data_IF_033879431336
#
_entry.id   IF_033879431336
#
_cell.length_a   1.000
_cell.length_b   1.000
_cell.length_c   1.000
_cell.angle_alpha   90.00
_cell.angle_beta   90.00
_cell.angle_gamma   90.00
#
_symmetry.space_group_name_H-M   'P 1'
#
loop_
_entity.id
_entity.type
_entity.pdbx_description
1 polymer ?
#
# COMPACT_ATOMS: atom_id res chain seq x y z
N UNK A 1 35.76 -24.61 -0.11
CA UNK A 1 37.34 -24.27 -0.05
C UNK A 1 37.02 -22.52 0.57
N UNK A 2 37.20 -22.60 1.94
CA UNK A 2 37.32 -21.55 2.77
C UNK A 2 38.88 -20.84 2.33
N UNK A 3 38.66 -19.76 1.65
CA UNK A 3 39.38 -18.56 1.84
C UNK A 3 39.75 -17.84 2.78
N UNK A 4 40.72 -17.68 3.55
CA UNK A 4 41.10 -17.43 4.73
C UNK A 4 40.93 -15.44 4.51
N UNK A 5 40.36 -15.30 5.56
CA UNK A 5 40.57 -13.51 5.64
C UNK A 5 41.67 -12.66 4.96
N UNK A 6 42.75 -12.97 4.82
CA UNK A 6 43.34 -12.10 3.65
C UNK A 6 43.30 -13.02 2.42
N UNK A 7 43.05 -14.24 2.01
CA UNK A 7 42.82 -14.35 0.56
C UNK A 7 41.58 -13.83 -0.02
N UNK A 8 40.70 -13.70 0.81
CA UNK A 8 39.24 -12.52 0.39
C UNK A 8 39.37 -11.06 0.34
N UNK A 9 40.06 -10.64 1.42
CA UNK A 9 41.00 -8.85 0.93
C UNK A 9 41.75 -9.12 -0.47
N UNK A 10 42.76 -9.58 -0.84
CA UNK A 10 43.40 -9.71 -1.60
C UNK A 10 42.89 -10.26 -3.11
N UNK A 11 41.52 -10.58 -3.09
CA UNK A 11 40.88 -10.99 -4.01
C UNK A 11 39.52 -9.72 -4.44
N UNK A 12 39.46 -8.98 -3.71
CA UNK A 12 38.61 -7.56 -3.21
C UNK A 12 39.58 -6.59 -3.71
N UNK A 13 40.58 -6.70 -3.41
CA UNK A 13 41.80 -5.63 -3.55
C UNK A 13 42.17 -5.62 -5.38
N UNK A 14 42.35 -6.66 -5.94
CA UNK A 14 42.25 -7.38 -7.42
C UNK A 14 41.20 -6.89 -8.50
N UNK A 15 39.80 -6.75 -7.66
CA UNK A 15 38.43 -6.24 -8.35
C UNK A 15 38.32 -5.12 -8.11
N UNK A 16 39.25 -4.09 -7.40
CA UNK A 16 39.31 -3.16 -7.22
C UNK A 16 40.35 -2.26 -8.26
N UNK A 17 41.27 -2.84 -8.28
CA UNK A 17 42.46 -2.49 -9.42
C UNK A 17 42.06 -2.15 -10.23
N UNK A 18 41.85 -3.58 -11.19
CA UNK A 18 41.13 -3.92 -12.61
C UNK A 18 40.35 -2.37 -13.25
N UNK A 19 38.82 -2.05 -12.52
CA UNK A 19 38.44 -0.86 -12.70
C UNK A 19 39.23 0.41 -12.73
N UNK A 20 40.33 0.31 -11.65
CA UNK A 20 40.80 1.78 -11.49
C UNK A 20 41.77 1.86 -13.03
N UNK A 21 42.24 0.26 -13.15
CA UNK A 21 43.95 0.53 -14.09
C UNK A 21 42.84 1.51 -15.50
N UNK A 22 41.78 -0.04 -15.81
CA UNK A 22 40.90 0.41 -16.82
C UNK A 22 40.75 2.21 -17.01
N UNK A 23 40.45 2.52 -15.70
CA UNK A 23 40.13 4.27 -16.09
C UNK A 23 41.21 5.01 -16.43
N UNK A 24 42.12 4.73 -15.89
CA UNK A 24 43.82 5.42 -15.74
C UNK A 24 43.71 5.06 -17.32
N UNK A 25 44.11 3.96 -17.78
CA UNK A 25 44.21 4.04 -19.47
C UNK A 25 43.43 4.32 -20.67
N UNK A 26 41.87 5.08 -20.78
CA UNK A 26 41.38 5.47 -21.36
C UNK A 26 41.53 7.14 -20.82
N UNK A 27 42.45 7.82 -19.89
CA UNK A 27 42.52 9.14 -20.19
C UNK A 27 41.21 9.72 -20.03
N UNK A 28 40.65 9.22 -19.31
CA UNK A 28 38.96 9.48 -18.97
C UNK A 28 39.52 10.79 -18.44
N UNK A 29 39.20 12.45 -18.02
CA UNK A 29 39.48 13.43 -17.35
C UNK A 29 38.84 13.33 -16.41
N UNK A 30 39.93 13.44 -15.06
CA UNK A 30 39.53 13.04 -13.58
C UNK A 30 38.11 13.84 -12.91
N UNK A 31 38.19 15.02 -13.87
CA UNK A 31 36.76 16.26 -13.66
C UNK A 31 35.95 15.42 -14.18
N UNK A 32 35.84 14.67 -15.16
CA UNK A 32 34.34 14.04 -15.60
C UNK A 32 34.30 12.77 -14.39
N UNK A 33 34.79 12.41 -14.00
CA UNK A 33 34.63 11.00 -13.32
C UNK A 33 34.20 11.75 -11.82
N UNK A 34 34.65 12.93 -11.37
CA UNK A 34 34.19 14.15 -10.14
C UNK A 34 32.58 13.84 -10.09
N UNK A 35 32.16 14.46 -11.40
CA UNK A 35 31.10 15.44 -11.87
C UNK A 35 30.29 14.04 -11.94
N UNK A 36 30.63 13.14 -12.55
CA UNK A 36 29.91 12.19 -12.46
C UNK A 36 29.71 11.27 -11.01
N UNK A 37 30.42 11.55 -10.41
CA UNK A 37 30.23 10.97 -8.70
C UNK A 37 29.08 12.20 -7.91
N UNK A 38 29.22 13.10 -8.39
CA UNK A 38 28.86 14.34 -7.68
C UNK A 38 27.54 14.12 -8.17
N UNK A 39 27.19 14.03 -9.44
CA UNK A 39 25.81 13.79 -10.29
C UNK A 39 24.72 12.42 -9.45
N UNK A 40 25.66 11.72 -9.05
CA UNK A 40 25.32 10.24 -8.70
C UNK A 40 24.78 10.60 -6.76
N UNK A 41 25.93 11.22 -6.71
CA UNK A 41 25.34 11.70 -5.38
C UNK A 41 23.61 12.89 -4.89
N UNK A 42 23.57 13.31 -6.02
CA UNK A 42 22.74 14.34 -5.79
C UNK A 42 21.68 13.51 -6.38
N UNK A 43 21.44 12.23 -6.98
CA UNK A 43 20.59 11.78 -7.82
C UNK A 43 19.96 10.45 -6.04
N UNK A 44 20.93 10.27 -5.25
CA UNK A 44 20.89 9.14 -4.54
C UNK A 44 19.77 9.68 -3.53
N UNK A 45 20.27 11.18 -3.13
CA UNK A 45 20.11 12.15 -2.01
C UNK A 45 18.81 12.62 -1.99
N UNK A 46 18.18 13.36 -3.71
CA UNK A 46 16.86 13.84 -4.12
C UNK A 46 15.76 11.96 -3.85
N UNK A 47 16.64 10.96 -4.61
CA UNK A 47 15.61 10.17 -4.56
C UNK A 47 15.79 9.73 -2.53
N UNK A 48 16.47 9.80 -1.85
CA UNK A 48 16.68 9.31 -0.43
C UNK A 48 15.37 10.28 0.06
N UNK A 49 15.12 11.85 -0.28
CA UNK A 49 14.66 12.83 0.06
C UNK A 49 12.65 12.12 0.15
N UNK A 50 12.68 11.81 -1.36
CA UNK A 50 11.62 11.56 -1.87
C UNK A 50 11.23 10.28 -1.31
N UNK A 51 12.01 9.19 -0.62
CA UNK A 51 11.04 8.08 0.20
C UNK A 51 11.19 8.29 1.58
N UNK A 52 11.97 9.29 1.67
CA UNK A 52 11.58 9.80 3.42
C UNK A 52 10.69 10.69 3.27
N UNK A 53 10.30 11.71 2.53
CA UNK A 53 9.09 12.24 2.60
C UNK A 53 7.97 11.88 2.15
N UNK A 54 7.69 10.73 1.73
CA UNK A 54 6.50 10.04 0.65
C UNK A 54 5.58 10.85 1.12
N UNK A 55 4.96 10.90 1.88
CA UNK A 55 3.37 11.53 2.56
C UNK A 55 3.43 13.07 2.04
N UNK A 56 4.15 13.66 1.76
CA UNK A 56 4.62 15.22 1.37
C UNK A 56 3.74 15.08 -0.16
N UNK A 57 4.81 14.05 -0.77
CA UNK A 57 4.91 14.32 -2.59
C UNK A 57 3.40 13.54 -2.67
N UNK A 58 2.49 12.70 -1.72
CA UNK A 58 1.29 11.54 -2.43
C UNK A 58 0.89 12.18 -2.79
N UNK A 59 0.40 13.78 -2.84
CA UNK A 59 -0.79 14.18 -3.40
C UNK A 59 -0.34 14.83 -5.07
N UNK A 60 0.84 14.88 -4.89
CA UNK A 60 1.78 15.17 -6.55
C UNK A 60 1.74 14.17 -7.23
N UNK A 61 1.85 12.68 -6.46
CA UNK A 61 2.23 11.36 -7.39
C UNK A 61 0.79 11.09 -7.58
N UNK A 62 -0.58 11.15 -6.73
CA UNK A 62 -1.96 11.18 -7.41
C UNK A 62 -2.55 11.81 -8.38
N UNK A 63 -1.90 13.30 -8.33
CA UNK A 63 -2.26 14.36 -9.73
C UNK A 63 -1.66 13.93 -10.71
N UNK A 64 -0.34 12.96 -10.78
CA UNK A 64 0.23 12.71 -12.25
C UNK A 64 -0.13 11.15 -12.58
N UNK A 65 -0.55 10.40 -11.41
CA UNK A 65 -1.31 9.04 -11.93
C UNK A 65 -2.47 9.36 -12.32
N UNK A 66 -3.48 10.31 -12.09
CA UNK A 66 -4.91 10.71 -12.83
C UNK A 66 -4.62 11.53 -14.06
N UNK A 67 -3.59 11.80 -14.77
CA UNK A 67 -3.08 12.63 -15.51
C UNK A 67 -3.18 11.71 -16.65
N UNK A 68 -2.22 10.59 -16.33
CA UNK A 68 -1.65 9.16 -16.87
C UNK A 68 -2.34 8.60 -16.84
N UNK A 69 -4.04 8.37 -16.49
CA UNK A 69 -4.79 7.48 -16.50
C UNK A 69 -4.42 6.14 -15.81
N UNK A 70 -3.45 6.57 -14.74
CA UNK A 70 -2.93 5.22 -13.92
C UNK A 70 -3.61 4.68 -13.21
N UNK A 71 -5.45 5.26 -12.85
CA UNK A 71 -6.03 5.05 -11.63
C UNK A 71 -6.72 3.66 -11.72
N UNK A 72 -6.75 2.86 -10.97
CA UNK A 72 -7.21 1.89 -11.23
C UNK A 72 -8.68 1.48 -10.52
N UNK A 73 -8.82 2.66 -10.24
CA UNK A 73 -10.49 2.92 -9.59
C UNK A 73 -10.93 4.10 -9.92
N UNK A 74 -12.11 3.93 -10.78
CA UNK A 74 -13.04 5.04 -11.68
C UNK A 74 -14.42 4.70 -11.10
N UNK A 75 -14.75 5.91 -10.96
CA UNK A 75 -16.43 5.92 -11.07
C UNK A 75 -16.88 6.52 -12.26
N UNK A 76 -17.99 5.59 -12.59
CA UNK A 76 -18.67 5.26 -14.06
C UNK A 76 -19.91 5.31 -14.05
N UNK A 77 -20.69 6.18 -13.82
CA UNK A 77 -22.04 6.32 -13.51
C UNK A 77 -22.74 6.62 -11.75
N UNK A 78 -23.39 5.56 -11.32
CA UNK A 78 -23.21 5.19 -10.13
C UNK A 78 -22.34 3.94 -9.64
N UNK A 79 -21.72 3.46 -10.81
CA UNK A 79 -20.91 2.12 -10.08
C UNK A 79 -18.98 2.63 -10.13
N UNK A 80 -18.81 2.13 -8.91
CA UNK A 80 -17.07 2.31 -8.29
C UNK A 80 -16.79 0.68 -9.24
N UNK A 81 -15.97 1.18 -10.47
CA UNK A 81 -15.21 0.27 -10.88
C UNK A 81 -13.59 -0.22 -10.54
N UNK A 82 -13.06 -0.92 -9.91
CA UNK A 82 -11.86 -1.41 -9.63
C UNK A 82 -11.12 -2.37 -10.65
N UNK A 83 -10.04 -2.16 -10.96
CA UNK A 83 -9.04 -2.51 -11.80
C UNK A 83 -8.43 -3.77 -11.02
N UNK A 84 -8.46 -5.03 -11.63
CA UNK A 84 -7.35 -6.02 -10.82
C UNK A 84 -5.71 -5.74 -10.87
N UNK A 85 -4.67 -5.52 -9.45
CA UNK A 85 -3.83 -4.91 -9.33
C UNK A 85 -3.11 -6.01 -10.26
N UNK A 86 -1.71 -6.27 -10.82
CA UNK A 86 -0.55 -7.33 -10.68
C UNK A 86 -0.55 -7.86 -10.06
N UNK A 87 -0.91 -8.35 -8.73
CA UNK A 87 -0.73 -9.13 -7.92
C UNK A 87 -1.95 -10.29 -7.74
N UNK A 88 -2.93 -9.73 -8.96
CA UNK A 88 -4.20 -10.76 -8.73
C UNK A 88 -5.54 -10.21 -7.95
N UNK A 89 -4.86 -9.31 -7.16
CA UNK A 89 -5.70 -8.82 -6.41
C UNK A 89 -6.56 -7.61 -6.71
N UNK A 90 -8.13 -6.94 -6.13
CA UNK A 90 -8.60 -5.80 -5.85
C UNK A 90 -8.51 -4.91 -5.00
N UNK A 91 -7.84 -4.07 -5.54
CA UNK A 91 -7.22 -3.31 -4.05
C UNK A 91 -7.99 -1.67 -4.38
N UNK A 92 -8.74 -1.43 -3.36
CA UNK A 92 -9.75 -0.67 -3.28
C UNK A 92 -9.28 1.00 -2.41
N UNK A 93 -9.39 1.84 -3.06
CA UNK A 93 -8.88 3.67 -2.36
C UNK A 93 -10.34 4.02 -2.09
N UNK A 94 -9.58 4.11 -0.39
CA UNK A 94 -11.15 4.73 0.42
C UNK A 94 -10.55 5.35 1.37
N UNK A 95 -11.28 6.02 2.07
CA UNK A 95 -11.19 7.43 2.81
C UNK A 95 -12.26 6.44 4.38
N UNK A 96 -11.40 6.60 5.37
CA UNK A 96 -11.67 6.25 6.46
C UNK A 96 -11.42 7.04 8.00
N UNK A 97 -12.41 7.95 8.24
CA UNK A 97 -12.47 8.84 8.99
C UNK A 97 -11.83 10.35 8.42
N UNK A 98 -11.60 10.11 7.33
CA UNK A 98 -11.01 11.49 6.77
C UNK A 98 -9.22 10.54 6.73
N UNK A 99 -9.27 9.71 6.89
CA UNK A 99 -7.89 9.06 6.10
C UNK A 99 -7.47 8.08 5.05
N UNK A 100 -7.11 8.41 4.16
CA UNK A 100 -7.07 7.90 3.41
C UNK A 100 -5.96 6.38 3.04
N UNK A 101 -6.71 5.19 2.50
CA UNK A 101 -6.16 4.48 2.66
C UNK A 101 -6.42 3.44 1.61
N UNK A 102 -5.34 2.27 1.39
CA UNK A 102 -5.67 1.02 -0.07
C UNK A 102 -5.71 0.00 1.04
N UNK A 103 -6.96 -0.93 0.44
CA UNK A 103 -7.81 -1.90 0.94
C UNK A 103 -7.94 -2.41 0.48
N UNK A 104 -7.60 -4.15 0.57
CA UNK A 104 -7.81 -5.71 -0.28
C UNK A 104 -9.25 -5.64 -0.25
N UNK A 105 -10.04 -5.88 -1.03
CA UNK A 105 -11.51 -6.43 -1.62
C UNK A 105 -11.11 -7.72 -1.02
N UNK A 106 -11.46 -8.49 -0.30
CA UNK A 106 -11.75 -9.59 -0.04
C UNK A 106 -13.15 -10.11 0.62
N UNK A 107 -13.77 -10.74 -0.44
CA UNK A 107 -15.13 -11.95 -0.29
C UNK A 107 -14.92 -13.16 0.72
N UNK A 108 -14.01 -13.54 0.64
CA UNK A 108 -13.63 -14.50 1.80
C UNK A 108 -13.68 -14.04 3.23
N UNK A 109 -13.43 -12.54 3.37
CA UNK A 109 -13.66 -11.85 4.66
C UNK A 109 -14.79 -11.66 5.51
N UNK A 110 -15.36 -12.59 6.58
CA UNK A 110 -16.47 -11.69 7.07
C UNK A 110 -16.54 -10.66 7.39
N UNK A 111 -15.50 -9.77 7.67
CA UNK A 111 -15.51 -8.28 8.35
C UNK A 111 -14.47 -7.90 7.69
N UNK A 112 -14.50 -6.38 8.18
CA UNK A 112 -13.56 -5.39 7.06
C UNK A 112 -12.37 -5.76 8.96
N UNK A 113 -11.57 -5.54 8.27
CA UNK A 113 -10.12 -5.77 9.28
C UNK A 113 -9.34 -4.98 9.15
N UNK A 114 -8.97 -3.99 9.63
CA UNK A 114 -7.95 -3.30 9.81
C UNK A 114 -6.60 -3.05 10.84
N UNK A 115 -5.35 -3.05 9.97
CA UNK A 115 -4.28 -2.41 10.93
C UNK A 115 -4.45 -1.61 12.03
N UNK A 116 -3.46 -1.74 13.36
CA UNK A 116 -3.42 -1.22 14.41
C UNK A 116 -2.93 0.29 13.55
N UNK A 117 -1.76 0.20 12.85
CA UNK A 117 -1.54 1.85 11.97
C UNK A 117 -3.13 2.66 11.54
N UNK A 118 -3.68 1.81 10.97
CA UNK A 118 -5.02 2.66 10.21
C UNK A 118 -5.94 2.88 11.29
N UNK A 119 -6.23 2.50 11.90
CA UNK A 119 -6.99 2.08 13.39
C UNK A 119 -6.15 3.42 14.24
N UNK A 120 -5.39 3.49 14.70
CA UNK A 120 -4.42 5.12 15.09
C UNK A 120 -4.46 6.21 14.32
N UNK A 121 -4.36 6.23 13.28
CA UNK A 121 -4.40 7.37 12.15
C UNK A 121 -5.56 7.69 12.04
N UNK A 122 -6.77 7.04 11.59
CA UNK A 122 -7.93 7.59 11.70
C UNK A 122 -8.69 7.25 13.10
N UNK A 123 -7.57 7.83 14.33
CA UNK A 123 -8.53 7.85 15.51
C UNK A 123 -9.58 6.92 15.84
N UNK A 124 -9.71 5.61 15.47
CA UNK A 124 -10.86 5.53 15.90
C UNK A 124 -11.16 4.23 17.46
N UNK A 125 -11.92 4.63 17.66
CA UNK A 125 -12.35 4.02 19.48
C UNK A 125 -12.29 2.72 19.35
N UNK A 126 -10.89 2.53 19.85
CA UNK A 126 -11.07 0.59 19.67
C UNK A 126 -11.18 0.04 21.08
N UNK A 127 -12.37 -0.35 21.22
CA UNK A 127 -12.76 -1.30 22.65
C UNK A 127 -12.02 -2.22 22.92
N UNK A 128 -11.94 -2.29 24.45
CA UNK A 128 -10.75 -3.42 24.84
C UNK A 128 -12.36 -4.40 25.09
N UNK A 129 -12.74 -5.16 25.20
CA UNK A 129 -13.45 -6.45 25.07
C UNK A 129 -12.99 -7.14 26.33
N UNK A 130 -13.99 -7.04 27.31
CA UNK A 130 -13.39 -8.51 28.39
C UNK A 130 -13.51 -9.96 27.62
N UNK A 131 -13.94 -10.29 26.56
CA UNK A 131 -14.19 -11.14 25.99
C UNK A 131 -13.16 -10.78 24.15
N UNK A 132 -12.01 -11.11 23.61
CA UNK A 132 -11.44 -11.01 22.84
C UNK A 132 -12.08 -11.47 21.53
N UNK A 133 -12.58 -11.08 20.15
CA UNK A 133 -13.03 -11.69 19.27
C UNK A 133 -11.97 -12.37 18.58
N UNK A 134 -12.28 -14.07 18.44
CA UNK A 134 -11.22 -14.78 17.62
C UNK A 134 -11.70 -14.85 16.67
N UNK A 135 -10.92 -14.98 15.83
CA UNK A 135 -11.25 -14.90 14.21
C UNK A 135 -10.20 -16.17 13.77
N UNK A 136 -10.80 -16.78 12.88
CA UNK A 136 -9.77 -18.10 12.19
C UNK A 136 -9.69 -16.94 10.37
N UNK A 137 -8.10 -17.59 10.33
CA UNK A 137 -7.66 -16.82 8.97
C UNK A 137 -6.97 -17.71 8.46
N UNK A 138 -6.39 -17.40 6.94
CA UNK A 138 -5.88 -18.30 6.36
C UNK A 138 -4.53 -18.81 7.91
N UNK A 139 -3.92 -18.03 7.88
CA UNK A 139 -2.78 -17.98 8.97
C UNK A 139 -2.47 -18.14 9.96
N UNK A 140 -4.19 -18.59 10.39
CA UNK A 140 -4.48 -19.14 11.69
C UNK A 140 -5.25 -18.45 12.49
N UNK A 141 -5.19 -19.07 14.03
CA UNK A 141 -6.44 -18.31 14.97
C UNK A 141 -5.60 -16.71 15.62
N UNK A 142 -6.54 -15.94 15.34
CA UNK A 142 -5.88 -14.21 16.09
C UNK A 142 -7.19 -13.59 16.99
N UNK A 143 -6.60 -13.05 17.65
CA UNK A 143 -7.01 -11.68 18.33
C UNK A 143 -7.56 -10.52 17.99
N UNK A 144 -8.43 -10.16 18.16
CA UNK A 144 -8.96 -8.79 17.59
C UNK A 144 -9.63 -8.39 18.27
N UNK A 145 -9.58 -6.73 18.14
CA UNK A 145 -10.64 -6.29 19.06
C UNK A 145 -11.48 -4.96 17.99
N UNK A 146 -12.49 -4.77 18.60
CA UNK A 146 -13.94 -4.09 18.08
C UNK A 146 -13.68 -2.87 17.65
N UNK A 147 -13.98 -2.22 16.65
CA UNK A 147 -14.00 -0.78 16.58
C UNK A 147 -15.50 -0.02 15.39
N UNK A 148 -15.65 0.69 15.63
CA UNK A 148 -16.44 0.95 14.14
C UNK A 148 -15.93 2.41 13.48
N UNK A 149 -16.27 2.02 12.24
CA UNK A 149 -15.38 3.22 11.70
C UNK A 149 -16.80 4.37 11.00
N UNK A 150 -16.94 5.73 11.51
CA UNK A 150 -18.07 6.06 11.44
C UNK A 150 -18.25 7.03 9.83
N UNK A 151 -17.53 6.86 8.86
CA UNK A 151 -17.66 7.18 7.31
C UNK A 151 -16.49 6.41 6.94
N UNK A 152 -17.23 5.29 6.07
CA UNK A 152 -16.05 4.97 4.98
C UNK A 152 -16.49 5.32 3.41
N UNK A 153 -15.62 6.09 2.83
CA UNK A 153 -16.03 6.31 1.61
C UNK A 153 -15.35 6.07 0.36
N UNK A 154 -15.98 5.15 -0.62
CA UNK A 154 -15.20 4.41 -1.84
C UNK A 154 -15.95 5.02 -3.18
N UNK A 155 -15.39 5.75 -3.90
CA UNK A 155 -15.85 6.54 -5.01
C UNK A 155 -16.83 7.56 -3.97
N UNK A 156 -18.18 7.10 -4.90
CA UNK A 156 -19.64 7.22 -4.67
C UNK A 156 -20.38 7.29 -3.72
N UNK A 157 -19.34 5.78 -2.60
CA UNK A 157 -20.01 4.92 -2.02
C UNK A 157 -19.58 5.31 -1.08
N UNK A 158 -20.58 5.43 0.42
CA UNK A 158 -20.74 5.88 1.79
C UNK A 158 -21.20 5.17 2.50
N UNK A 159 -20.01 4.38 3.38
CA UNK A 159 -20.92 3.45 4.46
C UNK A 159 -20.42 3.97 5.54
N UNK A 160 -21.82 4.24 6.49
CA UNK A 160 -21.47 4.53 8.12
C UNK A 160 -21.86 3.53 8.74
N UNK A 161 -21.14 4.01 10.12
CA UNK A 161 -21.61 3.10 11.41
C UNK A 161 -20.45 1.51 11.05
N UNK A 162 -19.69 1.43 10.27
CA UNK A 162 -19.14 -0.01 9.72
C UNK A 162 -18.61 -0.48 11.35
N UNK A 163 -19.02 -1.38 11.61
CA UNK A 163 -18.11 -2.52 12.69
C UNK A 163 -16.87 -3.00 11.72
N UNK A 164 -16.16 -2.66 12.53
CA UNK A 164 -14.69 -3.30 11.79
C UNK A 164 -13.76 -3.89 13.22
N UNK A 165 -12.73 -5.14 12.96
CA UNK A 165 -12.09 -5.31 13.44
C UNK A 165 -10.63 -5.15 13.62
N UNK A 166 -10.15 -4.83 14.69
CA UNK A 166 -8.43 -4.16 14.79
C UNK A 166 -7.58 -5.42 15.29
N UNK A 167 -6.36 -5.63 14.40
CA UNK A 167 -5.52 -6.68 15.19
C UNK A 167 -3.99 -6.12 14.55
N UNK A 168 -2.63 -6.45 15.51
CA UNK A 168 -2.00 -6.31 15.35
C UNK A 168 -1.34 -7.36 13.95
N UNK A 169 -2.09 -8.79 14.00
CA UNK A 169 -1.98 -9.91 13.25
C UNK A 169 -1.84 -9.55 11.72
N UNK A 170 -2.86 -8.41 11.69
CA UNK A 170 -3.13 -8.02 10.17
C UNK A 170 -1.70 -7.67 9.47
N UNK A 171 -0.65 -6.74 10.34
CA UNK A 171 0.64 -6.32 9.78
C UNK A 171 0.03 -5.13 9.21
N UNK A 172 0.24 -4.34 8.29
CA UNK A 172 -0.09 -2.93 7.17
C UNK A 172 -1.06 -3.50 6.41
N UNK A 173 -1.81 -4.29 6.02
CA UNK A 173 -2.62 -4.78 5.32
C UNK A 173 -3.83 -4.48 5.93
N UNK A 174 -4.82 -3.73 5.40
CA UNK A 174 -6.74 -3.68 5.88
C UNK A 174 -7.38 -4.38 4.40
N UNK A 175 -8.29 -4.84 4.67
CA UNK A 175 -9.21 -5.48 4.29
C UNK A 175 -10.55 -4.99 4.43
N UNK A 176 -11.29 -5.21 3.45
CA UNK A 176 -12.83 -4.72 3.16
C UNK A 176 -13.92 -6.27 3.10
N UNK A 177 -14.38 -6.12 3.79
CA UNK A 177 -14.94 -8.07 3.79
C UNK A 177 -16.22 -7.34 3.57
N UNK A 178 -17.26 -9.07 3.88
CA UNK A 178 -18.06 -9.08 3.34
C UNK A 178 -19.19 -8.06 4.17
N UNK A 179 -19.45 -7.64 5.04
CA UNK A 179 -20.28 -7.05 6.18
C UNK A 179 -20.48 -5.44 5.33
N UNK A 180 -19.43 -5.48 4.40
CA UNK A 180 -19.22 -4.04 3.44
C UNK A 180 -20.23 -4.56 2.41
N UNK A 181 -18.89 -4.90 1.55
CA UNK A 181 -19.71 -6.00 0.34
C UNK A 181 -21.31 -6.39 0.12
N UNK A 182 -21.69 -7.03 1.09
CA UNK A 182 -23.48 -7.20 1.63
C UNK A 182 -24.44 -6.33 1.63
N UNK A 183 -23.88 -5.41 2.26
CA UNK A 183 -24.40 -3.78 1.86
C UNK A 183 -24.69 -3.29 0.68
N UNK A 184 -23.85 -2.94 -0.58
CA UNK A 184 -24.24 -2.79 -1.59
C UNK A 184 -25.74 -3.82 -2.60
N UNK A 185 -26.11 -2.74 -3.31
CA UNK A 185 -27.33 -3.53 -4.23
C UNK A 185 -26.70 -4.90 -5.12
N UNK A 186 -25.47 -4.15 -5.35
CA UNK A 186 -25.29 -5.73 -6.07
C UNK A 186 -22.91 -5.27 -6.36
N UNK A 187 -22.66 -7.07 -6.36
CA UNK A 187 -21.36 -6.13 -6.50
C UNK A 187 -21.06 -7.46 -7.12
N UNK A 188 -19.79 -7.78 -8.42
CA UNK A 188 -19.88 -8.40 -9.62
C UNK A 188 -18.06 -8.15 -10.14
N UNK A 189 -17.53 -8.78 -10.61
CA UNK A 189 -16.28 -9.27 -11.35
C UNK A 189 -16.52 -9.56 -12.45
N UNK A 190 -16.12 -8.50 -13.62
CA UNK A 190 -16.43 -8.69 -15.10
C UNK A 190 -14.92 -8.40 -15.98
N UNK A 191 -14.72 -9.84 -15.80
CA UNK A 191 -12.97 -9.89 -16.86
C UNK A 191 -12.13 -9.60 -15.26
N UNK A 192 -11.21 -8.49 -15.38
CA UNK A 192 -9.97 -8.17 -14.35
C UNK A 192 -10.79 -6.87 -13.97
N UNK A 193 -11.95 -6.78 -13.35
CA UNK A 193 -12.70 -4.95 -13.52
C UNK A 193 -13.83 -5.65 -11.96
N UNK A 194 -13.32 -5.42 -11.05
CA UNK A 194 -14.50 -5.42 -10.04
C UNK A 194 -15.32 -4.54 -10.33
N UNK A 195 -16.89 -4.64 -10.20
CA UNK A 195 -17.91 -3.54 -10.04
C UNK A 195 -18.66 -3.33 -9.02
N UNK A 196 -18.75 -2.17 -8.22
CA UNK A 196 -19.58 -2.15 -6.67
C UNK A 196 -20.39 -1.17 -7.10
N UNK A 197 -22.06 -1.44 -7.04
CA UNK A 197 -22.98 -0.62 -7.43
C UNK A 197 -23.94 -0.30 -5.82
N UNK A 198 -23.93 0.61 -5.59
CA UNK A 198 -24.83 0.83 -4.35
C UNK A 198 -26.18 1.19 -4.49
N UNK A 199 -26.53 1.03 -3.42
CA UNK A 199 -28.56 1.26 -3.27
C UNK A 199 -28.69 2.46 -3.75
N UNK A 200 -29.10 3.28 -4.83
CA UNK A 200 -28.63 4.30 -5.02
C UNK A 200 -28.01 5.14 -4.44
N UNK A 201 -28.03 6.48 -4.54
CA UNK A 201 -27.13 8.21 -3.72
C UNK A 201 -26.89 7.89 -2.15
N UNK A 202 -27.23 6.48 -1.81
CA UNK A 202 -26.92 6.52 -0.22
C UNK A 202 -25.86 6.59 0.40
N UNK A 203 -26.26 7.42 1.35
CA UNK A 203 -25.55 7.66 2.38
C UNK A 203 -26.02 6.53 3.76
N UNK A 204 -25.29 5.32 3.52
CA UNK A 204 -26.04 3.71 4.43
C UNK A 204 -25.86 4.40 5.67
N UNK A 205 -27.08 4.27 6.42
CA UNK A 205 -27.08 5.06 7.81
C UNK A 205 -27.41 3.24 8.69
#
# INVERSE_FOLDING_TARGET
MNLDSGGQAVIYLLLLILPISALIARRVPVLRVVLSLVSWAVIAGLLLVVITERERFDPYLQYVTRLLKLDDQNVVGEETRIRMSADGHFWAKVTIDGVNRRMLVDSGATLTALSTETATAASLDVRDSLIPIVLNTANGRIQARSATVRDLKLGDIVARDLPVVVSPAFGDTDVLGMNFLSKLKSWRVEGNTLILVPHHHQKFT
#
